data_IF_605621368625
#
_entry.id   IF_605621368625
#
_cell.length_a   1.000
_cell.length_b   1.000
_cell.length_c   1.000
_cell.angle_alpha   90.00
_cell.angle_beta   90.00
_cell.angle_gamma   90.00
#
_symmetry.space_group_name_H-M   'P 1'
#
loop_
_entity.id
_entity.type
_entity.pdbx_description
1 polymer ?
#
# COMPACT_ATOMS: atom_id res chain seq x y z
N UNK A 1 30.15 -27.17 -27.81
CA UNK A 1 30.69 -27.00 -26.62
C UNK A 1 29.22 -25.91 -25.76
N UNK A 2 28.87 -27.30 -25.00
CA UNK A 2 27.76 -26.67 -23.92
C UNK A 2 27.87 -26.39 -22.45
N UNK A 3 28.28 -24.97 -22.64
CA UNK A 3 28.38 -24.25 -21.13
C UNK A 3 27.25 -24.51 -20.05
N UNK A 4 28.08 -25.53 -19.28
CA UNK A 4 26.93 -25.63 -17.98
C UNK A 4 26.93 -24.74 -16.93
N UNK A 5 26.15 -23.96 -17.40
CA UNK A 5 25.62 -22.71 -16.29
C UNK A 5 25.72 -23.48 -15.13
N UNK A 6 27.03 -23.31 -13.91
CA UNK A 6 27.14 -23.62 -13.06
C UNK A 6 25.84 -22.67 -11.87
N UNK A 7 25.05 -23.53 -11.60
CA UNK A 7 23.72 -23.29 -10.67
C UNK A 7 24.68 -22.55 -9.50
N UNK A 8 24.74 -20.45 -9.33
CA UNK A 8 24.90 -20.52 -8.31
C UNK A 8 24.54 -20.67 -6.86
N UNK A 9 24.71 -21.46 -5.87
CA UNK A 9 24.05 -21.37 -4.52
C UNK A 9 23.50 -20.57 -4.03
N UNK A 10 23.75 -19.58 -4.27
CA UNK A 10 23.35 -18.17 -3.73
C UNK A 10 21.86 -18.01 -4.57
N UNK A 11 21.43 -18.34 -5.05
CA UNK A 11 20.26 -17.86 -6.32
C UNK A 11 19.46 -18.84 -5.95
N UNK A 12 20.21 -20.08 -5.24
CA UNK A 12 19.01 -21.47 -4.67
C UNK A 12 18.59 -20.36 -3.47
N UNK A 13 19.05 -20.24 -2.62
CA UNK A 13 19.35 -19.91 -1.63
C UNK A 13 17.77 -18.65 -1.21
N UNK A 14 18.34 -17.39 -1.97
CA UNK A 14 17.84 -16.71 -2.36
C UNK A 14 15.73 -17.07 -2.97
N UNK A 15 16.02 -18.06 -3.55
CA UNK A 15 14.66 -18.48 -4.10
C UNK A 15 14.02 -19.82 -3.01
N UNK A 16 14.33 -20.10 -2.10
CA UNK A 16 13.78 -20.98 -1.08
C UNK A 16 13.46 -19.98 -0.64
N UNK A 17 14.23 -18.69 0.18
CA UNK A 17 13.59 -17.89 0.81
C UNK A 17 12.53 -16.82 0.72
N UNK A 18 12.61 -15.96 -0.27
CA UNK A 18 11.67 -15.65 -1.20
C UNK A 18 10.59 -16.70 -1.86
N UNK A 19 10.15 -17.69 -1.66
CA UNK A 19 9.35 -18.61 -1.89
C UNK A 19 8.87 -18.73 -3.56
N UNK A 20 10.48 -17.99 -4.49
CA UNK A 20 10.06 -18.19 -5.61
C UNK A 20 9.70 -19.16 -6.64
N UNK A 21 10.02 -20.38 -5.85
CA UNK A 21 9.73 -21.75 -6.72
C UNK A 21 8.42 -22.40 -6.21
N UNK A 22 7.62 -21.38 -5.30
CA UNK A 22 6.31 -22.12 -4.99
C UNK A 22 5.08 -21.36 -5.18
N UNK A 23 4.78 -22.08 -6.66
CA UNK A 23 3.52 -21.79 -7.59
C UNK A 23 1.86 -21.94 -6.77
N UNK A 24 1.53 -21.00 -6.36
CA UNK A 24 0.03 -20.70 -5.68
C UNK A 24 -0.83 -21.13 -6.94
N UNK A 25 -0.52 -20.72 -8.20
CA UNK A 25 -1.57 -21.42 -9.51
C UNK A 25 -1.65 -23.10 -9.10
N UNK A 26 -1.13 -24.22 -8.83
CA UNK A 26 -1.33 -24.97 -8.37
C UNK A 26 -2.88 -25.12 -7.31
N UNK A 27 -2.84 -24.49 -6.34
CA UNK A 27 -3.97 -24.32 -4.87
C UNK A 27 -4.86 -23.39 -5.55
N UNK A 28 -4.87 -22.59 -6.54
CA UNK A 28 -5.91 -21.51 -7.05
C UNK A 28 -6.92 -22.82 -7.32
N UNK A 29 -6.76 -24.03 -7.97
CA UNK A 29 -7.66 -25.09 -9.04
C UNK A 29 -8.42 -25.76 -7.98
N UNK A 30 -8.56 -25.54 -6.68
CA UNK A 30 -9.25 -26.42 -5.81
C UNK A 30 -9.84 -25.65 -4.49
N UNK A 31 -9.28 -24.36 -4.80
CA UNK A 31 -10.04 -23.04 -4.06
C UNK A 31 -11.48 -22.89 -4.18
N UNK A 32 -12.05 -23.02 -2.75
CA UNK A 32 -13.66 -22.50 -3.13
C UNK A 32 -13.79 -20.67 -3.23
N UNK A 33 -13.05 -20.04 -3.44
CA UNK A 33 -12.91 -18.78 -3.21
C UNK A 33 -12.56 -18.44 -4.56
N UNK A 34 -12.16 -19.50 -5.30
CA UNK A 34 -11.41 -19.23 -6.76
C UNK A 34 -12.76 -19.18 -7.73
N UNK A 35 -13.93 -20.04 -6.72
CA UNK A 35 -15.33 -19.84 -7.48
C UNK A 35 -15.82 -18.73 -7.79
N UNK A 36 -15.51 -17.84 -6.67
CA UNK A 36 -16.10 -16.46 -6.76
C UNK A 36 -15.47 -15.05 -7.44
N UNK A 37 -14.29 -15.64 -7.86
CA UNK A 37 -13.32 -14.93 -8.89
C UNK A 37 -14.27 -14.47 -10.70
N UNK A 38 -14.35 -13.90 -11.10
CA UNK A 38 -15.11 -13.71 -12.56
C UNK A 38 -16.37 -14.93 -12.39
N UNK A 39 -17.25 -15.06 -11.29
CA UNK A 39 -18.19 -14.66 -11.69
C UNK A 39 -19.60 -14.13 -12.15
N UNK A 40 -18.95 -12.50 -12.60
CA UNK A 40 -19.47 -11.57 -13.56
C UNK A 40 -18.74 -11.93 -14.95
N UNK A 41 -17.65 -12.30 -15.26
CA UNK A 41 -16.66 -12.51 -16.49
C UNK A 41 -17.53 -12.14 -17.91
N UNK A 42 -18.88 -12.73 -18.00
CA UNK A 42 -19.81 -12.08 -19.02
C UNK A 42 -20.11 -10.81 -19.23
N UNK A 43 -20.12 -9.79 -18.17
CA UNK A 43 -20.47 -8.75 -18.36
C UNK A 43 -19.27 -7.65 -18.71
N UNK A 44 -18.00 -8.54 -18.63
CA UNK A 44 -16.67 -7.74 -19.29
C UNK A 44 -16.93 -7.51 -20.83
N UNK A 45 -17.06 -8.73 -21.46
CA UNK A 45 -17.03 -8.94 -23.13
C UNK A 45 -17.65 -7.86 -23.55
N UNK A 46 -18.54 -7.31 -22.86
CA UNK A 46 -19.74 -6.39 -23.59
C UNK A 46 -19.50 -4.72 -23.71
N UNK A 47 -18.98 -4.80 -22.16
CA UNK A 47 -18.78 -3.16 -21.86
C UNK A 47 -17.51 -2.22 -21.74
N UNK A 48 -17.71 -1.18 -22.66
CA UNK A 48 -16.56 -0.43 -22.48
C UNK A 48 -16.10 0.32 -21.77
N UNK A 49 -16.59 -0.21 -20.60
CA UNK A 49 -16.19 1.01 -19.14
C UNK A 49 -15.10 -0.45 -18.60
N UNK A 50 -14.85 -1.60 -19.04
CA UNK A 50 -13.61 -2.66 -18.31
C UNK A 50 -12.50 -1.83 -18.94
N UNK A 51 -12.47 -1.15 -20.16
CA UNK A 51 -11.45 -0.61 -20.39
C UNK A 51 -10.56 0.14 -19.92
N UNK A 52 -11.70 0.83 -18.95
CA UNK A 52 -11.38 2.17 -18.25
C UNK A 52 -11.14 1.57 -16.62
N UNK A 53 -11.80 0.44 -16.21
CA UNK A 53 -11.42 0.07 -14.45
C UNK A 53 -9.94 0.09 -14.04
N UNK A 54 -9.02 -0.17 -15.44
CA UNK A 54 -7.68 -0.01 -14.49
C UNK A 54 -6.83 1.72 -14.18
N UNK A 55 -7.68 2.01 -14.93
CA UNK A 55 -7.75 4.00 -14.99
C UNK A 55 -7.98 4.35 -13.69
N UNK A 56 -9.44 4.08 -13.84
CA UNK A 56 -10.24 4.43 -12.52
C UNK A 56 -9.97 3.76 -11.56
N UNK A 57 -9.22 2.60 -11.22
CA UNK A 57 -8.25 2.05 -10.13
C UNK A 57 -6.85 3.12 -9.65
N UNK A 58 -6.55 3.21 -10.68
CA UNK A 58 -4.74 4.20 -10.17
C UNK A 58 -5.69 5.55 -9.89
N UNK A 59 -6.15 6.82 -10.52
CA UNK A 59 -6.89 7.56 -9.82
C UNK A 59 -7.67 7.50 -8.46
N UNK A 60 -8.35 6.66 -7.90
CA UNK A 60 -8.78 6.04 -6.67
C UNK A 60 -7.36 6.17 -6.05
N UNK A 61 -6.23 5.27 -6.43
CA UNK A 61 -5.19 5.04 -5.52
C UNK A 61 -4.26 7.06 -5.49
N UNK A 62 -4.29 7.21 -6.29
CA UNK A 62 -3.78 8.40 -6.77
C UNK A 62 -4.19 10.02 -6.04
N UNK A 63 -5.92 9.80 -5.83
CA UNK A 63 -6.61 10.30 -4.80
C UNK A 63 -6.34 9.97 -3.65
N UNK A 64 -6.32 8.35 -3.18
CA UNK A 64 -5.59 8.54 -1.61
C UNK A 64 -4.32 9.24 -1.40
N UNK A 65 -3.05 8.86 -2.60
CA UNK A 65 -2.06 9.59 -2.35
C UNK A 65 -1.97 10.94 -1.97
N UNK A 66 -2.73 11.69 -2.79
CA UNK A 66 -2.60 13.05 -3.02
C UNK A 66 -3.03 13.59 -1.92
N UNK A 67 -4.51 13.12 -1.04
CA UNK A 67 -5.11 13.79 0.03
C UNK A 67 -5.11 13.58 1.23
N UNK A 68 -3.83 12.26 1.63
CA UNK A 68 -3.76 11.60 2.93
C UNK A 68 -3.17 12.71 3.73
N UNK A 69 -2.30 13.61 3.16
CA UNK A 69 -1.60 14.45 4.52
C UNK A 69 -2.46 15.23 4.66
N UNK A 70 -3.82 15.96 4.06
CA UNK A 70 -4.68 16.60 4.10
C UNK A 70 -6.61 16.08 4.82
N UNK A 71 -5.83 15.16 5.13
CA UNK A 71 -7.33 14.42 5.10
C UNK A 71 -7.07 13.94 6.74
N UNK A 72 -8.45 13.52 7.95
CA UNK A 72 -8.37 12.86 8.72
C UNK A 72 -8.52 11.74 8.61
N UNK A 73 -8.33 11.32 9.53
CA UNK A 73 -8.30 9.34 9.66
C UNK A 73 -9.41 8.97 9.37
N UNK A 74 -10.72 9.51 9.47
CA UNK A 74 -12.32 8.98 9.27
C UNK A 74 -12.51 9.03 7.82
N UNK A 75 -11.97 10.09 7.37
CA UNK A 75 -11.92 10.72 5.60
C UNK A 75 -11.03 9.48 4.86
N UNK A 76 -10.25 8.96 5.51
CA UNK A 76 -8.73 7.94 4.77
C UNK A 76 -9.34 6.69 4.83
N UNK A 77 -10.60 6.28 5.90
CA UNK A 77 -10.82 5.46 6.28
C UNK A 77 -12.12 5.30 5.28
N UNK A 78 -12.84 6.11 4.84
CA UNK A 78 -13.81 6.35 3.83
C UNK A 78 -13.37 5.93 2.65
N UNK A 79 -12.45 6.46 2.31
CA UNK A 79 -11.70 6.48 0.94
C UNK A 79 -11.20 4.96 0.77
N UNK A 80 -10.67 4.60 1.68
CA UNK A 80 -10.02 3.07 1.90
C UNK A 80 -11.15 2.37 1.35
N UNK A 81 -12.56 2.45 2.72
CA UNK A 81 -13.40 1.73 2.42
C UNK A 81 -14.08 1.56 0.76
N UNK A 82 -14.19 2.83 0.22
CA UNK A 82 -14.62 2.35 -1.09
C UNK A 82 -13.62 1.83 -2.34
N UNK A 83 -12.53 1.85 -2.13
CA UNK A 83 -11.08 1.38 -2.40
C UNK A 83 -11.58 -0.32 -2.45
N UNK A 84 -11.53 -0.77 -1.70
CA UNK A 84 -12.12 -1.95 -1.03
C UNK A 84 -13.41 -2.73 -1.69
N UNK A 85 -14.52 -1.88 -1.61
CA UNK A 85 -15.44 -2.36 -2.75
C UNK A 85 -15.16 -2.27 -3.92
N UNK A 86 -14.36 -1.30 -4.74
CA UNK A 86 -14.06 -1.15 -6.22
C UNK A 86 -13.03 -2.51 -6.56
N UNK A 87 -12.04 -2.82 -5.64
CA UNK A 87 -11.15 -3.97 -5.33
C UNK A 87 -12.01 -5.47 -5.41
N UNK A 88 -13.30 -5.61 -4.68
CA UNK A 88 -14.01 -7.01 -4.57
C UNK A 88 -14.97 -7.14 -5.59
N UNK A 89 -15.35 -5.55 -6.60
CA UNK A 89 -16.06 -5.89 -7.93
C UNK A 89 -14.96 -5.93 -8.97
N UNK A 90 -13.77 -5.47 -8.70
CA UNK A 90 -12.70 -5.83 -9.88
C UNK A 90 -12.23 -7.32 -9.53
N UNK A 91 -12.49 -7.69 -8.25
CA UNK A 91 -12.11 -9.59 -8.08
C UNK A 91 -13.36 -10.28 -8.82
N UNK A 92 -14.36 -9.91 -8.50
CA UNK A 92 -16.34 -10.89 -9.61
C UNK A 92 -16.08 -10.54 -10.67
N UNK A 93 -15.05 -9.89 -11.45
CA UNK A 93 -15.50 -9.43 -12.42
C UNK A 93 -14.22 -10.00 -13.59
N UNK A 94 -12.97 -9.99 -12.89
CA UNK A 94 -11.82 -10.61 -13.58
C UNK A 94 -12.07 -12.82 -13.93
N UNK A 95 -11.17 -12.69 -14.97
CA UNK A 95 -11.28 -13.45 -15.91
C UNK A 95 -10.41 -14.62 -15.31
N UNK A 96 -10.42 -14.82 -14.12
CA UNK A 96 -9.35 -15.62 -12.99
C UNK A 96 -7.72 -15.79 -13.54
N UNK A 97 -7.48 -14.26 -13.67
CA UNK A 97 -5.95 -14.45 -13.57
C UNK A 97 -5.31 -13.70 -12.57
N UNK A 98 -5.85 -14.32 -11.44
CA UNK A 98 -5.28 -13.66 -10.21
C UNK A 98 -3.51 -14.15 -10.11
N UNK A 99 -3.11 -12.87 -10.39
CA UNK A 99 -1.26 -13.29 -9.86
C UNK A 99 -0.86 -13.18 -8.34
N UNK A 100 -1.65 -14.15 -7.76
CA UNK A 100 -0.88 -14.23 -6.71
C UNK A 100 0.77 -14.81 -6.39
N UNK A 101 1.14 -13.58 -5.58
CA UNK A 101 2.57 -13.72 -5.35
C UNK A 101 3.17 -14.51 -4.17
N UNK A 102 4.36 -14.98 -3.74
CA UNK A 102 4.55 -15.09 -2.28
C UNK A 102 4.37 -14.09 -1.54
N UNK A 103 4.28 -12.68 -1.42
CA UNK A 103 4.23 -11.41 -0.88
C UNK A 103 2.74 -11.73 -0.28
N UNK A 104 1.81 -11.53 -1.08
CA UNK A 104 0.39 -11.92 -1.17
C UNK A 104 0.37 -13.14 0.29
N UNK A 105 0.73 -14.41 0.09
CA UNK A 105 1.05 -14.90 1.19
C UNK A 105 1.32 -14.65 2.42
N UNK A 106 2.47 -13.94 2.15
CA UNK A 106 3.25 -13.87 3.79
C UNK A 106 2.13 -12.65 4.45
N UNK A 107 1.71 -11.90 3.57
CA UNK A 107 0.66 -10.80 3.93
C UNK A 107 -1.03 -11.22 4.83
N UNK A 108 -0.88 -12.53 4.18
CA UNK A 108 -1.85 -13.12 4.26
C UNK A 108 -1.72 -14.12 5.85
N UNK A 109 -0.52 -14.27 5.79
CA UNK A 109 -0.28 -15.38 7.30
C UNK A 109 -0.13 -14.04 8.01
N UNK A 110 0.44 -12.94 7.77
CA UNK A 110 0.40 -11.79 8.94
C UNK A 110 -0.79 -11.39 9.23
N UNK A 111 -2.18 -11.34 8.68
CA UNK A 111 -3.59 -10.46 8.82
C UNK A 111 -3.98 -12.14 9.46
N UNK A 112 -3.60 -13.39 9.15
CA UNK A 112 -4.38 -14.18 9.82
C UNK A 112 -3.81 -13.98 11.56
N UNK A 113 -2.37 -13.93 11.64
CA UNK A 113 -1.55 -14.05 13.04
C UNK A 113 -2.47 -12.64 13.85
N UNK A 114 -2.74 -11.54 12.67
CA UNK A 114 -3.39 -10.57 13.90
C UNK A 114 -4.63 -10.71 13.72
N UNK A 115 -5.56 -11.67 13.59
CA UNK A 115 -6.67 -11.95 13.90
C UNK A 115 -7.21 -13.12 14.87
N UNK A 116 -5.93 -13.77 14.96
CA UNK A 116 -5.77 -14.91 16.26
C UNK A 116 -5.31 -13.73 17.13
N UNK A 117 -4.54 -12.90 17.23
CA UNK A 117 -4.28 -11.73 18.44
C UNK A 117 -5.09 -10.73 19.06
N UNK A 118 -6.23 -10.70 17.89
CA UNK A 118 -7.45 -10.03 18.41
C UNK A 118 -8.20 -10.58 19.00
N UNK A 119 -8.61 -12.13 18.58
CA UNK A 119 -9.73 -12.75 19.14
C UNK A 119 -9.31 -13.17 20.86
N UNK A 120 -7.85 -13.71 21.08
CA UNK A 120 -7.36 -13.46 22.27
C UNK A 120 -7.15 -12.32 23.15
N UNK A 121 -7.54 -10.93 22.61
CA UNK A 121 -6.94 -9.74 22.99
C UNK A 121 -8.37 -9.46 24.06
N UNK A 122 -7.22 -8.84 25.63
CA UNK A 122 -8.48 -8.61 26.62
C UNK A 122 -9.17 -7.55 26.34
N UNK A 123 -8.99 -6.71 24.91
CA UNK A 123 -9.39 -5.76 25.29
C UNK A 123 -10.07 -5.54 23.19
N UNK A 124 -11.22 -6.08 23.64
CA UNK A 124 -12.24 -6.55 22.67
C UNK A 124 -11.93 -5.21 21.05
N UNK A 125 -12.84 -4.20 21.82
CA UNK A 125 -13.14 -2.93 20.97
C UNK A 125 -12.04 -2.15 20.01
N UNK A 126 -10.95 -2.15 21.11
CA UNK A 126 -9.71 -1.43 20.36
C UNK A 126 -8.96 -2.01 19.23
N UNK A 127 -9.07 -4.07 19.75
CA UNK A 127 -8.32 -4.61 18.54
C UNK A 127 -9.36 -4.76 17.82
N UNK A 128 -10.28 -4.93 17.79
CA UNK A 128 -11.27 -4.99 16.43
C UNK A 128 -11.08 -3.58 15.43
N UNK A 129 -11.06 -2.52 16.18
CA UNK A 129 -10.82 -1.53 15.32
C UNK A 129 -9.44 -1.45 15.12
N UNK A 130 -8.12 -1.96 15.60
CA UNK A 130 -6.84 -1.96 14.90
C UNK A 130 -6.73 -3.22 13.59
N UNK A 131 -7.87 -4.45 13.90
CA UNK A 131 -7.90 -5.30 12.59
C UNK A 131 -8.44 -4.78 11.61
N UNK A 132 -9.88 -3.72 11.95
CA UNK A 132 -10.34 -3.27 10.86
C UNK A 132 -9.76 -2.37 10.05
N UNK A 133 -8.52 -1.41 10.25
CA UNK A 133 -7.89 -0.79 10.17
C UNK A 133 -6.89 -1.38 8.85
N UNK A 134 -6.49 -2.23 9.67
CA UNK A 134 -5.17 -3.33 9.18
C UNK A 134 -5.92 -3.86 7.82
N UNK A 135 -7.10 -4.33 7.49
CA UNK A 135 -7.81 -4.78 6.86
C UNK A 135 -7.58 -4.25 5.61
N UNK A 136 -7.95 -3.45 5.91
CA UNK A 136 -8.68 -2.05 4.71
C UNK A 136 -6.89 -1.37 4.36
N UNK A 137 -6.12 -1.97 4.98
CA UNK A 137 -4.45 -1.52 4.31
C UNK A 137 -4.10 -1.91 3.72
N UNK A 138 -4.34 -3.48 4.11
CA UNK A 138 -3.96 -4.54 3.33
C UNK A 138 -4.86 -4.71 2.04
N UNK A 139 -6.24 -4.69 1.71
CA UNK A 139 -6.66 -4.53 1.28
C UNK A 139 -6.41 -3.56 -0.21
N UNK A 140 -5.70 -2.15 -0.15
CA UNK A 140 -4.90 -1.45 -0.47
C UNK A 140 -4.02 -1.90 -0.85
N UNK A 141 -3.29 -2.58 -0.41
CA UNK A 141 -1.99 -3.16 -0.74
C UNK A 141 -2.41 -4.35 -1.89
N UNK A 142 -3.36 -4.61 -1.78
CA UNK A 142 -3.41 -6.36 -2.70
C UNK A 142 -4.19 -5.51 -4.20
N UNK A 143 -5.20 -4.29 -3.70
CA UNK A 143 -5.54 -3.09 -5.23
C UNK A 143 -4.64 -2.78 -6.11
N UNK A 144 -3.62 -1.95 -4.89
CA UNK A 144 -2.25 -1.21 -5.68
C UNK A 144 -1.28 -1.88 -6.03
N UNK A 145 -1.16 -3.63 -5.83
CA UNK A 145 -0.26 -4.37 -6.58
C UNK A 145 -0.73 -4.69 -7.84
N UNK A 146 -2.29 -4.68 -7.66
CA UNK A 146 -3.19 -5.25 -9.32
C UNK A 146 -2.99 -4.34 -10.48
N UNK A 147 -3.28 -2.74 -9.78
CA UNK A 147 -2.99 -1.70 -10.59
C UNK A 147 -1.79 -1.42 -11.12
N UNK A 148 -0.41 -1.72 -10.26
CA UNK A 148 0.80 -1.56 -10.80
C UNK A 148 1.28 -2.53 -11.27
N UNK A 149 0.62 -3.46 -11.86
CA UNK A 149 1.02 -4.55 -12.71
C UNK A 149 1.08 -3.92 -14.72
N UNK A 150 0.48 -2.50 -14.50
CA UNK A 150 0.96 -1.68 -15.93
C UNK A 150 1.92 -0.43 -15.93
N UNK A 151 2.87 -0.85 -16.15
CA UNK A 151 4.07 0.28 -15.96
C UNK A 151 3.34 1.95 -16.42
N UNK A 152 2.45 2.27 -17.05
CA UNK A 152 2.11 3.02 -17.07
C UNK A 152 1.45 3.64 -16.30
N UNK A 153 0.50 2.77 -15.17
CA UNK A 153 -0.29 3.06 -14.26
C UNK A 153 0.69 3.78 -13.01
N UNK A 154 1.91 2.52 -12.69
CA UNK A 154 2.46 2.95 -12.08
C UNK A 154 3.30 3.75 -11.80
N UNK A 155 3.96 4.65 -13.38
CA UNK A 155 4.73 5.65 -13.28
C UNK A 155 3.46 6.67 -13.01
N UNK A 156 2.87 6.77 -13.01
CA UNK A 156 1.59 7.97 -12.89
C UNK A 156 1.44 7.83 -10.82
N UNK A 157 1.13 6.97 -10.60
CA UNK A 157 1.19 6.53 -9.17
C UNK A 157 2.07 6.87 -8.22
N UNK A 158 3.49 6.61 -8.72
CA UNK A 158 4.49 6.71 -8.66
C UNK A 158 5.00 8.54 -8.69
N UNK A 159 4.96 8.96 -9.69
CA UNK A 159 4.84 10.50 -9.75
C UNK A 159 3.69 11.17 -9.11
N UNK A 160 2.92 11.17 -8.89
CA UNK A 160 1.85 11.51 -7.71
C UNK A 160 2.42 11.30 -6.65
N UNK A 161 2.75 10.24 -6.24
CA UNK A 161 3.55 9.83 -4.47
C UNK A 161 4.53 11.00 -4.53
N UNK A 162 5.38 11.35 -5.61
CA UNK A 162 6.66 12.13 -5.04
C UNK A 162 6.26 13.73 -5.31
N UNK A 163 5.22 14.06 -5.96
CA UNK A 163 4.76 15.05 -6.46
C UNK A 163 4.15 15.64 -5.07
N UNK A 164 3.32 14.44 -3.85
CA UNK A 164 2.61 15.09 -2.97
C UNK A 164 3.80 15.20 -1.90
N UNK A 165 4.59 14.69 -2.11
CA UNK A 165 5.98 14.52 -0.85
C UNK A 165 6.54 15.68 -0.76
N UNK A 166 6.90 16.40 -2.65
CA UNK A 166 7.17 17.43 -2.67
C UNK A 166 6.39 18.23 -2.19
N UNK A 167 4.97 18.45 -2.21
CA UNK A 167 4.12 19.97 -1.80
C UNK A 167 4.36 19.72 -0.12
N UNK A 168 4.54 18.24 0.43
CA UNK A 168 4.81 18.44 1.95
C UNK A 168 5.90 18.76 2.56
N UNK A 169 6.99 18.83 2.12
CA UNK A 169 8.37 19.16 2.31
C UNK A 169 8.21 20.93 1.78
N UNK A 170 8.01 21.09 0.91
CA UNK A 170 8.02 22.67 0.91
C UNK A 170 7.34 23.21 2.06
N UNK A 171 5.94 22.61 2.19
CA UNK A 171 5.69 22.98 3.27
C UNK A 171 6.43 22.66 4.84
N UNK A 172 7.15 21.55 5.18
CA UNK A 172 7.70 21.20 6.31
C UNK A 172 8.67 22.51 6.59
N UNK A 173 9.52 22.65 5.26
CA UNK A 173 10.63 23.77 4.91
C UNK A 173 10.32 25.15 5.53
N UNK A 174 9.27 25.43 4.58
CA UNK A 174 8.14 26.76 5.29
C UNK A 174 8.29 26.89 7.22
N UNK A 175 8.20 25.58 7.38
CA UNK A 175 7.87 25.92 9.01
C UNK A 175 8.96 25.72 9.37
N UNK A 176 9.82 25.11 9.21
CA UNK A 176 11.19 25.15 9.37
C UNK A 176 12.20 26.73 9.38
N UNK A 177 11.58 27.58 8.42
CA UNK A 177 12.18 28.76 8.65
C UNK A 177 11.34 30.22 9.36
N UNK A 178 10.07 29.98 9.01
CA UNK A 178 9.32 31.00 10.05
C UNK A 178 8.40 30.23 11.47
N UNK A 179 8.84 28.95 11.63
CA UNK A 179 8.21 28.58 13.00
C UNK A 179 7.01 27.73 12.79
N UNK A 180 6.74 26.66 13.49
CA UNK A 180 5.52 25.64 13.46
C UNK A 180 4.60 26.33 14.75
N UNK A 181 3.35 26.22 15.13
CA UNK A 181 2.63 26.06 16.21
C UNK A 181 3.09 24.57 16.89
N UNK A 182 3.50 24.61 18.34
CA UNK A 182 3.21 23.68 19.36
C UNK A 182 1.71 23.21 19.00
N UNK A 183 1.68 22.38 18.40
CA UNK A 183 0.54 21.29 18.49
C UNK A 183 0.28 19.97 19.19
N UNK A 184 1.68 19.75 19.95
CA UNK A 184 1.84 19.07 20.70
C UNK A 184 2.88 18.78 21.81
N UNK A 185 2.82 18.52 23.45
CA UNK A 185 4.04 18.41 24.25
C UNK A 185 4.70 16.98 23.71
N UNK A 186 5.27 17.07 22.55
CA UNK A 186 5.90 15.92 22.27
C UNK A 186 7.55 16.42 22.59
N UNK A 187 7.61 16.95 23.28
CA UNK A 187 9.25 17.22 23.61
C UNK A 187 9.07 17.22 25.28
N UNK A 188 10.10 16.37 25.90
CA UNK A 188 10.61 16.11 27.33
C UNK A 188 11.09 17.60 27.95
N UNK A 189 10.09 18.16 28.72
CA UNK A 189 10.68 19.47 29.19
C UNK A 189 11.75 19.58 29.88
N UNK A 190 12.19 18.50 30.27
CA UNK A 190 13.34 18.22 31.12
C UNK A 190 14.91 18.03 29.92
N UNK A 191 14.45 17.84 28.47
CA UNK A 191 15.77 17.60 27.34
C UNK A 191 15.79 19.32 27.10
N UNK A 192 17.55 19.66 26.78
CA UNK A 192 17.84 20.27 26.04
C UNK A 192 17.36 21.28 24.82
N UNK A 193 16.50 20.50 24.08
CA UNK A 193 15.73 20.77 23.01
C UNK A 193 14.32 21.10 23.18
N UNK A 194 13.50 21.21 24.53
CA UNK A 194 12.50 21.21 25.03
C UNK A 194 11.66 22.49 24.20
N UNK A 195 12.70 23.50 23.73
CA UNK A 195 12.03 24.67 23.26
C UNK A 195 11.87 24.50 21.76
N UNK A 196 12.41 23.36 20.94
CA UNK A 196 12.77 23.43 19.38
C UNK A 196 11.20 22.30 19.41
N UNK A 197 10.57 23.32 18.35
CA UNK A 197 9.35 22.70 17.73
C UNK A 197 9.92 22.00 16.18
N UNK A 198 8.95 20.73 16.38
CA UNK A 198 9.85 19.52 15.18
C UNK A 198 8.88 20.00 13.97
N UNK A 199 8.96 20.18 13.22
CA UNK A 199 8.30 19.99 11.54
C UNK A 199 7.67 19.19 11.53
N UNK A 200 6.35 19.71 11.09
CA UNK A 200 4.94 18.02 11.03
C UNK A 200 4.18 18.43 9.70
N UNK A 201 4.22 19.24 9.13
CA UNK A 201 3.89 19.72 7.81
C UNK A 201 2.71 19.81 8.11
N UNK A 202 1.33 19.33 7.04
CA UNK A 202 0.11 18.91 7.16
C UNK A 202 -0.57 17.65 8.14
N UNK A 203 0.48 16.62 8.16
CA UNK A 203 0.41 15.86 8.94
C UNK A 203 -0.03 15.95 10.71
N UNK A 204 0.05 17.01 10.83
CA UNK A 204 0.12 17.26 12.60
C UNK A 204 1.20 16.43 13.46
N UNK A 205 1.87 15.41 13.03
CA UNK A 205 2.69 15.38 14.14
C UNK A 205 3.78 14.51 13.18
N UNK A 206 5.27 14.84 13.42
CA UNK A 206 6.77 15.01 13.22
C UNK A 206 6.81 13.52 12.66
N UNK A 207 6.29 12.52 13.24
CA UNK A 207 6.67 10.77 12.72
C UNK A 207 5.65 10.46 11.42
N UNK A 208 4.74 11.19 11.70
CA UNK A 208 3.57 10.57 10.18
C UNK A 208 4.25 11.67 9.39
N UNK A 209 4.77 12.83 9.41
CA UNK A 209 5.62 13.58 8.24
C UNK A 209 6.28 12.81 7.92
N UNK A 210 7.91 11.95 8.80
CA UNK A 210 8.82 11.25 8.45
C UNK A 210 8.14 10.06 7.38
N UNK A 211 7.23 9.12 8.18
CA UNK A 211 6.89 8.33 8.01
C UNK A 211 6.25 8.40 6.09
N UNK A 212 5.61 8.96 6.32
CA UNK A 212 5.38 9.87 4.92
C UNK A 212 5.99 10.38 3.93
N UNK A 213 7.49 10.93 4.10
CA UNK A 213 8.25 11.13 3.44
C UNK A 213 9.20 10.32 2.63
N UNK A 214 9.60 9.26 3.86
CA UNK A 214 10.62 7.77 3.63
C UNK A 214 10.13 7.76 2.34
N UNK A 215 8.87 6.66 1.63
CA UNK A 215 8.37 6.59 0.61
C UNK A 215 9.14 7.63 -0.63
N UNK A 216 8.57 8.72 -0.70
CA UNK A 216 8.93 10.19 -1.26
C UNK A 216 9.68 9.94 -2.01
N UNK A 217 11.22 9.52 -0.42
CA UNK A 217 12.88 9.92 -1.20
C UNK A 217 12.99 9.20 -1.83
N UNK A 218 12.70 7.62 -1.41
CA UNK A 218 13.23 6.51 -2.00
C UNK A 218 12.76 6.21 -3.78
N UNK A 219 11.57 6.72 -3.48
CA UNK A 219 10.96 7.00 -4.85
C UNK A 219 11.71 7.91 -6.12
N UNK A 220 11.31 8.98 -5.29
CA UNK A 220 12.41 10.10 -6.12
C UNK A 220 13.88 9.81 -6.84
N UNK A 221 14.65 9.37 -5.70
CA UNK A 221 16.59 8.87 -5.67
C UNK A 221 16.20 7.78 -6.57
N UNK A 222 15.09 6.65 -6.87
CA UNK A 222 15.07 5.84 -8.04
C UNK A 222 14.36 6.35 -9.16
N UNK A 223 14.04 7.52 -9.30
CA UNK A 223 13.93 8.10 -10.46
C UNK A 223 14.65 8.87 -10.94
N UNK A 224 15.88 9.93 -10.20
CA UNK A 224 17.27 10.06 -10.70
C UNK A 224 18.57 9.22 -11.14
N UNK A 225 18.03 7.70 -11.13
CA UNK A 225 18.93 6.71 -11.06
C UNK A 225 18.32 6.08 -12.55
N UNK A 226 16.88 6.20 -13.06
CA UNK A 226 16.55 5.61 -14.30
C UNK A 226 15.94 6.37 -15.22
N UNK A 227 15.90 8.24 -15.06
CA UNK A 227 16.16 8.99 -16.01
C UNK A 227 17.02 10.04 -16.40
#
# INVERSE_FOLDING_TARGET
MVTTATKNPMNAFWKQITLLNFSPASWSKYSYLHRFVGLFSQWRQGSRFVEWTELMGALLISLLIATAPFFSTSQIGFLLLAIAGYWLLLTLVDEGKIGVTPIHILVLLYWGIATVSTAFSPVKTAALEGLIKLTLNLIFFAFTARIMRSPRLTNWILTTLVLTALAVSVYGIRQQIFGAEQLATWNDPTSELAGDTRVYSYLGNPNLLASYLFPGIAFSGAALCVW
#
